data_IF_193440762180
#
_entry.id   IF_193440762180
#
_cell.length_a   1.000
_cell.length_b   1.000
_cell.length_c   1.000
_cell.angle_alpha   90.00
_cell.angle_beta   90.00
_cell.angle_gamma   90.00
#
_symmetry.space_group_name_H-M   'P 1'
#
loop_
_entity.id
_entity.type
_entity.pdbx_description
1 polymer ?
#
# COMPACT_ATOMS: atom_id res chain seq x y z
N UNK A 1 -33.17 40.89 -22.28
CA UNK A 1 -33.17 39.47 -22.40
C UNK A 1 -31.60 39.24 -21.47
N UNK A 2 -31.33 38.99 -20.54
CA UNK A 2 -30.31 38.76 -19.39
C UNK A 2 -29.79 37.48 -19.35
N UNK A 3 -28.82 36.75 -20.26
CA UNK A 3 -28.46 35.64 -19.92
C UNK A 3 -28.23 35.21 -18.46
N UNK A 4 -28.34 34.85 -17.64
CA UNK A 4 -27.88 34.26 -16.03
C UNK A 4 -26.68 33.75 -16.04
N UNK A 5 -25.49 34.30 -15.55
CA UNK A 5 -24.21 33.63 -15.87
C UNK A 5 -24.10 32.71 -14.56
N UNK A 6 -25.43 32.19 -14.39
CA UNK A 6 -24.90 31.03 -12.86
C UNK A 6 -25.66 29.83 -13.50
N UNK A 7 -25.74 29.08 -14.54
CA UNK A 7 -25.72 27.71 -14.84
C UNK A 7 -24.82 27.14 -14.86
N UNK A 8 -25.13 26.17 -13.85
CA UNK A 8 -24.16 24.91 -13.30
C UNK A 8 -23.13 24.13 -13.86
N UNK A 9 -24.06 24.11 -15.30
CA UNK A 9 -23.01 23.41 -16.60
C UNK A 9 -21.77 24.03 -17.04
N UNK A 10 -21.87 25.56 -16.80
CA UNK A 10 -20.45 26.45 -17.02
C UNK A 10 -19.84 26.27 -15.63
N UNK A 11 -19.71 26.12 -14.91
CA UNK A 11 -18.74 25.60 -13.59
C UNK A 11 -18.18 24.21 -14.08
N UNK A 12 -19.05 23.05 -14.50
CA UNK A 12 -18.34 21.88 -14.76
C UNK A 12 -17.51 21.73 -15.59
N UNK A 13 -17.82 22.84 -16.53
CA UNK A 13 -16.45 22.67 -17.88
C UNK A 13 -15.70 24.01 -17.83
N UNK A 14 -15.30 24.17 -16.73
CA UNK A 14 -14.33 25.41 -16.72
C UNK A 14 -12.61 24.44 -16.37
N UNK A 15 -12.36 24.68 -17.54
CA UNK A 15 -11.01 23.90 -18.19
C UNK A 15 -9.91 24.11 -17.15
N UNK A 16 -8.96 23.53 -16.59
CA UNK A 16 -8.05 23.84 -15.11
C UNK A 16 -7.18 24.53 -16.43
N UNK A 17 -7.05 25.36 -15.70
CA UNK A 17 -5.41 26.71 -15.92
C UNK A 17 -4.17 25.87 -16.48
N UNK A 18 -3.12 25.71 -17.57
CA UNK A 18 -2.24 25.08 -18.11
C UNK A 18 -1.06 25.40 -17.07
N UNK A 19 -1.17 26.49 -16.34
CA UNK A 19 -0.29 26.40 -14.54
C UNK A 19 -1.01 25.56 -13.55
N UNK A 20 -2.08 25.12 -13.54
CA UNK A 20 -2.56 24.48 -12.34
C UNK A 20 -2.35 23.12 -12.54
N UNK A 21 -2.91 22.64 -14.12
CA UNK A 21 -1.95 21.51 -14.72
C UNK A 21 -0.39 20.94 -14.14
N UNK A 22 0.90 22.04 -14.55
CA UNK A 22 1.88 21.63 -14.43
C UNK A 22 2.20 21.62 -12.92
N UNK A 23 1.98 22.40 -11.73
CA UNK A 23 1.99 22.62 -10.37
C UNK A 23 1.70 21.97 -9.69
N UNK A 24 0.25 20.85 -9.96
CA UNK A 24 0.43 19.73 -9.58
C UNK A 24 1.00 17.96 -9.96
N UNK A 25 1.33 18.67 -11.17
CA UNK A 25 2.24 17.51 -11.42
C UNK A 25 3.49 17.59 -10.81
N UNK A 26 4.84 18.97 -10.83
CA UNK A 26 5.14 19.03 -9.88
C UNK A 26 5.58 18.76 -8.45
N UNK A 27 4.08 18.61 -7.79
CA UNK A 27 3.68 18.41 -6.16
C UNK A 27 3.75 16.82 -6.18
N UNK A 28 3.22 16.13 -7.22
CA UNK A 28 3.35 14.97 -7.41
C UNK A 28 4.75 13.71 -7.22
N UNK A 29 5.77 15.11 -8.25
CA UNK A 29 6.83 14.24 -8.57
C UNK A 29 7.39 14.13 -7.24
N UNK A 30 7.85 15.67 -6.27
CA UNK A 30 8.44 15.69 -5.13
C UNK A 30 7.72 14.66 -3.99
N UNK A 31 6.26 14.65 -4.12
CA UNK A 31 5.70 13.18 -3.18
C UNK A 31 6.27 11.65 -3.48
N UNK A 32 6.17 11.78 -5.07
CA UNK A 32 6.99 10.12 -5.40
C UNK A 32 8.43 10.01 -5.04
N UNK A 33 9.47 11.30 -4.72
CA UNK A 33 10.43 11.16 -4.74
C UNK A 33 10.62 11.04 -2.84
N UNK A 34 9.35 11.68 -2.07
CA UNK A 34 9.64 11.48 -1.21
C UNK A 34 9.75 10.19 -0.38
N UNK A 35 8.29 9.09 -0.76
CA UNK A 35 8.01 8.24 -0.80
C UNK A 35 9.04 6.89 -1.03
N UNK A 36 9.52 7.02 -2.40
CA UNK A 36 11.37 6.35 -2.42
C UNK A 36 12.17 6.81 -1.20
N UNK A 37 12.64 7.91 -0.52
CA UNK A 37 13.66 8.18 -0.04
C UNK A 37 13.26 7.29 1.40
N UNK A 38 11.53 7.73 1.69
CA UNK A 38 10.87 6.96 3.24
C UNK A 38 11.41 5.46 3.44
N UNK A 39 10.86 5.02 2.33
CA UNK A 39 10.87 3.46 2.24
C UNK A 39 12.23 2.88 1.78
N UNK A 40 13.43 3.42 1.00
CA UNK A 40 14.34 3.17 0.98
C UNK A 40 15.27 3.23 2.54
N UNK A 41 15.14 4.62 3.34
CA UNK A 41 15.51 4.64 4.78
C UNK A 41 14.82 3.67 5.82
N UNK A 42 13.73 3.21 5.60
CA UNK A 42 12.92 2.25 6.46
C UNK A 42 13.44 1.02 6.42
N UNK A 43 13.31 0.23 4.55
CA UNK A 43 13.63 -0.66 4.82
C UNK A 43 14.92 -1.21 4.64
N UNK A 44 16.14 -0.34 4.64
CA UNK A 44 17.55 -0.56 4.49
C UNK A 44 18.01 -0.79 5.98
N UNK A 45 17.20 -0.88 7.08
CA UNK A 45 17.62 -1.55 8.45
C UNK A 45 16.87 -2.48 8.58
N UNK A 46 16.14 -3.07 7.82
CA UNK A 46 15.37 -4.65 8.00
C UNK A 46 16.55 -5.55 7.23
N UNK A 47 16.98 -6.94 8.09
CA UNK A 47 17.54 -7.58 7.62
C UNK A 47 16.73 -8.79 6.04
N UNK A 48 17.35 -9.91 6.25
CA UNK A 48 16.54 -10.85 5.01
C UNK A 48 15.28 -11.20 5.29
N UNK A 49 14.85 -10.72 4.35
CA UNK A 49 12.73 -10.75 4.00
C UNK A 49 12.35 -11.56 3.05
N UNK A 50 10.88 -11.97 3.21
CA UNK A 50 10.22 -12.48 2.04
C UNK A 50 8.72 -11.60 2.10
N UNK A 51 9.10 -11.71 0.54
CA UNK A 51 7.68 -11.26 0.30
C UNK A 51 6.36 -12.62 -0.04
N UNK A 52 5.34 -11.99 0.61
CA UNK A 52 4.16 -12.89 0.47
C UNK A 52 2.74 -12.32 -0.22
N UNK A 53 2.66 -13.18 -1.15
CA UNK A 53 1.34 -12.13 -2.14
C UNK A 53 0.22 -13.07 -1.70
N UNK A 54 -1.13 -12.94 -2.18
CA UNK A 54 -2.18 -13.62 -2.28
C UNK A 54 -3.36 -13.04 -2.36
N UNK A 55 -4.96 -13.67 -2.24
CA UNK A 55 -5.66 -13.56 -1.92
C UNK A 55 -6.03 -12.35 -0.94
N UNK A 56 -6.66 -11.04 -1.03
CA UNK A 56 -7.49 -10.19 -0.10
C UNK A 56 -8.81 -10.45 0.23
N UNK A 57 -9.18 -12.02 0.14
CA UNK A 57 -10.74 -12.10 0.25
C UNK A 57 -10.89 -13.36 0.84
N UNK A 58 -9.61 -14.26 1.63
CA UNK A 58 -9.77 -15.22 2.10
C UNK A 58 -9.84 -14.72 3.18
N UNK A 59 -10.88 -15.70 4.41
CA UNK A 59 -11.12 -16.10 5.86
C UNK A 59 -10.15 -16.05 6.47
N UNK A 60 -10.15 -16.41 7.69
CA UNK A 60 -9.22 -17.32 8.78
C UNK A 60 -9.28 -18.46 8.93
N UNK A 61 -10.69 -18.63 8.55
CA UNK A 61 -11.14 -20.11 8.44
C UNK A 61 -10.79 -20.85 7.12
N UNK A 62 -10.45 -20.22 6.14
CA UNK A 62 -9.55 -21.01 5.36
C UNK A 62 -8.35 -21.66 5.00
N UNK A 63 -8.10 -22.71 4.41
CA UNK A 63 -6.98 -23.63 4.56
C UNK A 63 -6.06 -22.93 4.31
N UNK A 64 -6.30 -21.77 2.93
CA UNK A 64 -4.65 -21.38 2.42
C UNK A 64 -4.50 -20.02 3.58
N UNK A 65 -5.66 -19.32 4.39
CA UNK A 65 -5.29 -18.53 5.39
C UNK A 65 -3.94 -19.08 6.47
N UNK A 66 -4.50 -19.86 7.07
CA UNK A 66 -4.25 -21.12 7.79
C UNK A 66 -2.24 -21.27 7.13
N UNK A 67 -2.65 -21.94 5.99
CA UNK A 67 -1.08 -21.93 5.37
C UNK A 67 -0.34 -21.12 5.50
N UNK A 68 -0.51 -19.67 5.14
CA UNK A 68 0.22 -19.07 5.04
C UNK A 68 0.72 -17.81 6.06
N UNK A 69 -0.19 -18.13 6.77
CA UNK A 69 0.18 -18.11 8.61
C UNK A 69 1.05 -18.95 9.09
N UNK A 70 1.70 -20.14 8.83
CA UNK A 70 2.05 -21.34 9.15
C UNK A 70 3.89 -21.05 8.60
N UNK A 71 3.38 -20.36 7.37
CA UNK A 71 4.68 -20.84 6.35
C UNK A 71 5.34 -19.16 6.89
N UNK A 72 4.92 -18.43 6.99
CA UNK A 72 5.20 -17.05 7.31
C UNK A 72 6.40 -17.08 8.96
N UNK A 73 5.30 -17.58 10.17
CA UNK A 73 5.75 -18.29 11.24
C UNK A 73 6.85 -18.72 11.50
N UNK A 74 7.08 -20.21 10.24
CA UNK A 74 8.12 -21.26 10.21
C UNK A 74 9.49 -20.37 9.29
N UNK A 75 9.10 -18.91 8.48
CA UNK A 75 10.28 -17.85 8.41
C UNK A 75 10.83 -17.30 9.21
N UNK A 76 9.74 -16.92 10.01
CA UNK A 76 10.22 -16.20 11.42
C UNK A 76 11.35 -16.84 12.25
N UNK A 77 10.70 -17.39 12.60
CA UNK A 77 11.57 -18.78 13.24
C UNK A 77 13.24 -18.71 12.79
N UNK A 78 12.98 -18.96 11.64
CA UNK A 78 14.53 -19.30 10.58
C UNK A 78 15.40 -17.57 10.46
N UNK A 79 15.09 -16.59 11.19
CA UNK A 79 15.21 -15.00 11.09
C UNK A 79 14.73 -14.39 9.71
N UNK A 80 13.57 -15.00 9.03
CA UNK A 80 13.65 -13.70 7.70
C UNK A 80 12.42 -13.18 8.47
N UNK A 81 12.17 -11.84 7.92
CA UNK A 81 11.27 -10.82 8.15
C UNK A 81 10.60 -10.87 7.03
N UNK A 82 8.93 -10.38 6.97
CA UNK A 82 8.33 -11.08 5.92
C UNK A 82 8.02 -9.31 5.84
N UNK A 83 7.53 -9.27 3.99
CA UNK A 83 7.09 -8.26 3.52
C UNK A 83 5.61 -8.73 2.76
N UNK A 84 4.58 -8.04 3.03
CA UNK A 84 3.27 -8.30 2.20
C UNK A 84 2.98 -6.44 1.89
N UNK A 85 1.75 -7.17 1.33
CA UNK A 85 0.66 -5.66 0.39
C UNK A 85 0.08 -4.86 1.95
N UNK A 86 -0.26 -5.48 2.89
CA UNK A 86 -0.43 -5.19 4.48
C UNK A 86 -2.02 -5.37 4.33
N UNK A 87 -2.84 -5.52 3.16
CA UNK A 87 -4.25 -6.01 3.03
C UNK A 87 -4.55 -7.27 3.72
N UNK A 88 -5.87 -7.46 3.71
CA UNK A 88 -6.80 -8.73 4.35
C UNK A 88 -6.00 -10.18 3.91
N UNK A 89 -6.95 -10.96 4.23
CA UNK A 89 -6.61 -12.10 3.83
C UNK A 89 -5.26 -12.97 3.52
N UNK A 90 -4.73 -13.41 2.61
CA UNK A 90 -3.17 -13.91 2.88
C UNK A 90 -2.36 -12.89 3.37
N UNK A 91 -2.28 -11.64 2.82
CA UNK A 91 -1.29 -10.61 3.49
C UNK A 91 -1.61 -10.11 4.89
N UNK A 92 -2.79 -10.09 5.53
CA UNK A 92 -3.00 -10.55 7.07
C UNK A 92 -2.46 -11.88 7.71
N UNK A 93 -2.67 -12.63 7.26
CA UNK A 93 -2.02 -14.33 7.58
C UNK A 93 -0.67 -14.23 7.84
N UNK A 94 -0.07 -13.86 6.76
CA UNK A 94 1.16 -13.73 6.90
C UNK A 94 1.81 -12.64 7.85
N UNK A 95 1.33 -11.44 7.75
CA UNK A 95 1.68 -10.58 9.25
C UNK A 95 1.45 -11.30 10.59
N UNK A 96 0.35 -11.85 10.71
CA UNK A 96 0.10 -12.37 12.00
C UNK A 96 0.64 -13.43 12.00
N UNK A 97 1.54 -14.19 10.89
CA UNK A 97 2.53 -15.26 11.63
C UNK A 97 3.75 -15.28 12.01
N UNK A 98 4.61 -14.28 10.97
CA UNK A 98 5.33 -13.57 11.60
C UNK A 98 5.90 -12.13 12.85
N UNK A 99 4.52 -12.08 13.35
CA UNK A 99 4.21 -11.51 14.48
C UNK A 99 4.05 -12.06 15.77
N UNK A 100 3.56 -13.15 15.52
CA UNK A 100 3.40 -14.58 16.60
C UNK A 100 4.78 -15.03 16.94
N UNK A 101 5.69 -14.87 15.97
CA UNK A 101 7.21 -15.17 16.42
C UNK A 101 8.39 -14.10 16.97
N UNK A 102 7.85 -13.03 16.87
CA UNK A 102 8.02 -11.92 17.14
C UNK A 102 9.09 -10.99 16.27
N UNK A 103 9.30 -11.46 14.77
CA UNK A 103 9.59 -11.32 13.26
C UNK A 103 9.34 -10.14 12.98
N UNK A 104 10.34 -9.49 12.14
CA UNK A 104 9.55 -8.17 11.44
C UNK A 104 8.62 -8.57 10.60
N UNK A 105 7.42 -7.18 10.36
CA UNK A 105 6.31 -7.95 9.39
C UNK A 105 5.51 -6.62 8.82
#
# INVERSE_FOLDING_TARGET
MATNSNDPISKAFKRKSWNEQRTNDSWAIFKIMSEFVEGYERLSRIGPCVSIFGSARLKEDDAWYKAAQQIAEGLGKKGYGIISGGGPGIMEAANRGALEVGAPS
#
